data_IF_481368170883
#
_entry.id   IF_481368170883
#
_cell.length_a   1.000
_cell.length_b   1.000
_cell.length_c   1.000
_cell.angle_alpha   90.00
_cell.angle_beta   90.00
_cell.angle_gamma   90.00
#
_symmetry.space_group_name_H-M   'P 1'
#
loop_
_entity.id
_entity.type
_entity.pdbx_description
1 polymer ?
#
# COMPACT_ATOMS: atom_id res chain seq x y z
N UNK A 1 -5.60 4.95 -16.57
CA UNK A 1 -6.38 4.33 -15.11
C UNK A 1 -5.25 3.11 -15.15
N UNK A 2 -4.53 2.64 -13.68
CA UNK A 2 -4.27 1.67 -13.39
C UNK A 2 -4.57 0.51 -13.68
N UNK A 3 -3.93 -0.90 -13.79
CA UNK A 3 -4.45 -1.90 -13.69
C UNK A 3 -5.37 -2.45 -12.59
N UNK A 4 -5.32 -2.23 -11.69
CA UNK A 4 -6.03 -2.80 -10.53
C UNK A 4 -7.10 -1.72 -9.66
N UNK A 5 -7.15 -0.98 -10.19
CA UNK A 5 -7.94 0.60 -9.76
C UNK A 5 -8.95 0.21 -11.19
N UNK A 6 -8.63 -0.36 -12.31
CA UNK A 6 -9.72 -1.21 -13.07
C UNK A 6 -10.57 -1.93 -12.59
N UNK A 7 -10.36 -3.06 -11.97
CA UNK A 7 -11.27 -3.88 -11.18
C UNK A 7 -11.63 -3.18 -10.20
N UNK A 8 -11.39 -2.81 -9.67
CA UNK A 8 -12.08 -1.91 -7.91
C UNK A 8 -13.34 -0.69 -8.77
N UNK A 9 -12.75 -0.53 -10.05
CA UNK A 9 -13.98 0.08 -10.60
C UNK A 9 -15.25 -0.50 -10.80
N UNK A 10 -14.92 -1.71 -11.99
CA UNK A 10 -15.76 -2.56 -12.60
C UNK A 10 -16.80 -3.17 -11.01
N UNK A 11 -16.18 -3.40 -9.75
CA UNK A 11 -16.44 -3.60 -8.44
C UNK A 11 -17.65 -2.69 -7.94
N UNK A 12 -17.17 -1.54 -8.50
CA UNK A 12 -17.90 -0.54 -7.46
C UNK A 12 -19.18 -0.12 -8.06
N UNK A 13 -18.55 -0.63 -9.52
CA UNK A 13 -19.90 0.27 -10.94
C UNK A 13 -21.17 -0.85 -10.40
N UNK A 14 -20.85 -2.24 -10.12
CA UNK A 14 -21.55 -3.32 -9.97
C UNK A 14 -22.31 -3.47 -8.50
N UNK A 15 -23.25 -3.30 -8.30
CA UNK A 15 -23.89 -3.64 -7.24
C UNK A 15 -24.18 -4.66 -6.30
N UNK A 16 -24.47 -5.67 -7.55
CA UNK A 16 -24.13 -7.84 -6.88
C UNK A 16 -22.70 -7.74 -6.47
N UNK A 17 -21.86 -6.90 -6.23
CA UNK A 17 -20.71 -6.76 -5.48
C UNK A 17 -21.22 -6.88 -4.22
N UNK A 18 -20.53 -6.83 -2.85
CA UNK A 18 -20.68 -6.41 -1.62
C UNK A 18 -19.51 -5.92 -1.80
N UNK A 19 -19.46 -4.69 -0.12
CA UNK A 19 -18.75 -3.77 0.24
C UNK A 19 -17.32 -4.75 0.08
N UNK A 20 -17.31 -5.43 0.67
CA UNK A 20 -15.98 -6.50 1.06
C UNK A 20 -15.25 -6.82 0.12
N UNK A 21 -16.07 -7.00 -0.98
CA UNK A 21 -15.09 -7.43 -2.51
C UNK A 21 -14.39 -6.21 -3.15
N UNK A 22 -15.47 -5.16 -2.79
CA UNK A 22 -14.60 -3.72 -3.22
C UNK A 22 -13.38 -3.75 -2.34
N UNK A 23 -13.82 -3.15 -1.24
CA UNK A 23 -12.41 -3.22 0.20
C UNK A 23 -11.40 -4.39 -0.69
N UNK A 24 -11.32 -5.85 -0.19
CA UNK A 24 -10.22 -6.71 -1.00
C UNK A 24 -9.68 -6.39 -2.58
N UNK A 25 -10.76 -5.59 -3.22
CA UNK A 25 -9.96 -5.47 -4.68
C UNK A 25 -9.07 -3.86 -4.21
N UNK A 26 -9.35 -3.13 -3.49
CA UNK A 26 -9.01 -1.68 -2.90
C UNK A 26 -7.26 -2.43 -2.31
N UNK A 27 -7.74 -3.01 -1.30
CA UNK A 27 -6.36 -3.74 -0.60
C UNK A 27 -5.05 -4.06 -1.84
N UNK A 28 -5.97 -4.92 -2.62
CA UNK A 28 -4.76 -5.47 -3.57
C UNK A 28 -4.47 -4.70 -4.74
N UNK A 29 -5.19 -3.82 -5.17
CA UNK A 29 -4.47 -2.08 -5.98
C UNK A 29 -3.90 -1.82 -5.13
N UNK A 30 -3.59 -1.40 -4.54
CA UNK A 30 -3.16 -0.54 -3.07
C UNK A 30 -1.08 -1.39 -3.00
N UNK A 31 -1.85 -2.75 -2.60
CA UNK A 31 -0.53 -3.53 -2.23
C UNK A 31 0.25 -3.84 -3.77
N UNK A 32 -0.59 -3.63 -4.88
CA UNK A 32 0.17 -3.95 -6.26
C UNK A 32 1.04 -2.36 -6.54
N UNK A 33 0.37 -1.47 -6.42
CA UNK A 33 1.17 -0.24 -6.57
C UNK A 33 2.25 0.04 -5.80
N UNK A 34 1.99 -0.08 -4.82
CA UNK A 34 3.27 -0.02 -3.44
C UNK A 34 4.32 -0.80 -3.98
N UNK A 35 3.98 -2.23 -4.53
CA UNK A 35 4.98 -3.00 -4.90
C UNK A 35 5.78 -2.30 -6.47
N UNK A 36 5.34 -1.93 -6.62
CA UNK A 36 5.75 -1.03 -8.23
C UNK A 36 6.54 -0.03 -8.02
N UNK A 37 6.01 1.13 -7.30
CA UNK A 37 6.26 2.41 -7.17
C UNK A 37 7.73 2.81 -6.00
N UNK A 38 7.42 1.54 -4.80
CA UNK A 38 8.34 1.43 -3.85
C UNK A 38 9.41 0.38 -3.89
N UNK A 39 10.48 0.99 -3.92
CA UNK A 39 11.57 -0.30 -3.89
C UNK A 39 11.83 -0.76 -2.49
N UNK A 40 12.57 -1.97 -2.49
CA UNK A 40 12.50 -2.39 -1.18
C UNK A 40 14.25 -2.11 -0.75
N UNK A 41 14.75 -1.35 -1.92
CA UNK A 41 16.10 -0.25 -1.63
C UNK A 41 15.91 0.41 -0.45
N UNK A 42 14.98 1.12 -1.18
CA UNK A 42 13.68 2.61 -0.76
C UNK A 42 13.79 2.77 1.39
N UNK A 43 12.92 1.38 1.34
CA UNK A 43 12.58 0.85 2.43
C UNK A 43 13.46 0.51 3.49
N UNK A 44 14.90 -0.21 2.96
CA UNK A 44 15.93 -0.37 3.69
C UNK A 44 16.49 0.82 4.27
N UNK A 45 17.06 1.67 3.37
CA UNK A 45 17.77 3.29 3.72
C UNK A 45 17.27 3.82 4.62
N UNK A 46 15.61 4.01 4.62
CA UNK A 46 14.60 4.64 5.56
C UNK A 46 14.98 3.87 6.99
N UNK A 47 14.93 2.27 7.22
CA UNK A 47 15.14 1.76 8.38
C UNK A 47 16.60 2.17 8.83
N UNK A 48 17.56 2.45 7.96
CA UNK A 48 19.10 2.40 8.53
C UNK A 48 19.08 3.75 9.13
N UNK A 49 18.28 4.72 8.09
CA UNK A 49 18.27 6.44 8.65
C UNK A 49 17.42 5.95 10.24
N UNK A 50 15.89 5.77 10.43
CA UNK A 50 15.32 5.73 11.67
C UNK A 50 16.20 4.74 12.29
N UNK A 51 16.63 3.61 11.80
CA UNK A 51 17.69 3.04 13.51
C UNK A 51 19.44 3.71 13.42
N UNK A 52 19.76 4.62 13.34
CA UNK A 52 20.76 5.17 13.36
C UNK A 52 20.18 5.93 14.89
N UNK A 53 21.80 5.89 15.79
CA UNK A 53 21.88 6.33 16.95
C UNK A 53 21.84 7.96 17.41
N UNK A 54 20.98 9.07 16.29
CA UNK A 54 20.85 10.44 16.19
C UNK A 54 19.92 10.40 17.34
N UNK A 55 20.53 11.49 18.27
CA UNK A 55 19.67 11.97 19.71
C UNK A 55 18.61 12.62 18.81
N UNK A 56 18.97 13.20 17.69
CA UNK A 56 18.20 14.70 17.43
C UNK A 56 17.41 14.64 16.23
N UNK A 57 16.21 14.85 15.99
CA UNK A 57 15.21 14.77 14.94
C UNK A 57 15.59 15.57 13.57
N UNK A 58 16.48 16.42 14.18
CA UNK A 58 17.09 17.14 12.83
C UNK A 58 17.73 16.63 11.97
N UNK A 59 18.51 15.61 11.95
CA UNK A 59 19.78 15.09 11.71
C UNK A 59 19.02 13.62 10.94
N UNK A 60 17.46 13.39 11.74
CA UNK A 60 17.03 12.07 10.80
C UNK A 60 16.49 12.96 9.83
N UNK A 61 15.73 13.88 9.88
CA UNK A 61 14.90 14.40 8.82
C UNK A 61 15.66 14.96 7.48
N UNK A 62 17.28 15.55 7.89
CA UNK A 62 17.86 15.79 6.58
C UNK A 62 18.39 14.36 6.00
N UNK A 63 18.67 13.73 6.84
CA UNK A 63 18.86 12.10 6.28
C UNK A 63 17.79 11.45 5.45
N UNK A 64 16.70 12.06 5.52
CA UNK A 64 15.24 11.29 4.88
C UNK A 64 14.83 12.36 3.84
N UNK A 65 15.53 13.71 3.80
CA UNK A 65 15.61 14.46 2.48
C UNK A 65 16.82 14.15 1.55
N UNK A 66 17.83 13.56 2.07
CA UNK A 66 18.61 13.36 1.45
C UNK A 66 18.43 12.50 0.41
N UNK A 67 17.34 11.19 0.66
CA UNK A 67 16.81 10.10 0.08
C UNK A 67 15.95 10.59 -1.06
N UNK A 68 15.41 11.94 -1.04
CA UNK A 68 14.91 12.26 -2.29
C UNK A 68 15.40 12.01 -3.47
N UNK A 69 17.03 11.77 -3.71
CA UNK A 69 17.34 12.01 -5.11
C UNK A 69 16.90 10.48 -4.97
N UNK A 70 17.16 9.41 -4.60
CA UNK A 70 16.43 7.79 -4.82
C UNK A 70 15.23 7.90 -5.52
N UNK A 71 14.55 8.42 -5.25
CA UNK A 71 13.17 8.34 -5.45
C UNK A 71 12.48 9.69 -6.84
N UNK A 72 13.40 10.26 -7.40
CA UNK A 72 13.27 11.51 -8.70
C UNK A 72 12.13 10.59 -9.47
N UNK A 73 10.70 11.12 -9.38
CA UNK A 73 9.84 10.58 -10.82
C UNK A 73 8.94 9.76 -10.52
N UNK A 74 9.13 9.17 -8.32
CA UNK A 74 8.50 8.63 -8.00
C UNK A 74 7.60 9.56 -7.36
N UNK A 75 6.15 9.62 -7.70
CA UNK A 75 5.23 10.64 -6.67
C UNK A 75 4.67 9.71 -5.57
N UNK A 76 4.61 7.95 -5.33
CA UNK A 76 4.37 7.02 -4.55
C UNK A 76 5.50 7.51 -3.55
N UNK A 77 7.03 7.52 -3.52
CA UNK A 77 7.93 7.39 -3.38
C UNK A 77 8.08 9.08 -2.60
N UNK A 78 8.21 10.25 -3.58
CA UNK A 78 7.95 11.19 -2.77
C UNK A 78 6.82 11.42 -1.02
N UNK A 79 5.96 10.97 -1.79
CA UNK A 79 4.91 11.31 -0.77
C UNK A 79 4.95 10.51 0.47
N UNK A 80 6.01 9.30 0.66
CA UNK A 80 6.12 8.44 1.46
C UNK A 80 7.42 9.11 2.64
N UNK A 81 8.36 9.54 2.09
CA UNK A 81 8.91 10.16 2.58
C UNK A 81 8.61 11.76 3.19
N UNK A 82 7.72 12.24 2.31
CA UNK A 82 6.49 13.54 2.92
C UNK A 82 6.18 13.08 4.41
N UNK A 83 5.57 12.14 4.45
CA UNK A 83 4.94 11.66 5.52
C UNK A 83 5.48 11.30 6.32
N UNK A 84 6.36 10.32 6.11
CA UNK A 84 7.64 10.02 7.37
C UNK A 84 8.24 11.53 7.69
N UNK A 85 8.94 12.23 7.23
CA UNK A 85 9.28 13.82 7.70
C UNK A 85 8.03 14.23 8.61
N UNK A 86 7.07 13.91 8.19
CA UNK A 86 5.67 14.31 9.41
C UNK A 86 5.88 13.86 10.37
N UNK A 87 5.75 12.08 10.35
CA UNK A 87 6.03 11.88 11.75
C UNK A 87 7.12 11.81 12.62
N UNK A 88 8.21 11.80 11.88
CA UNK A 88 9.24 12.39 12.53
C UNK A 88 9.15 13.75 13.45
N UNK A 89 8.60 14.88 12.82
CA UNK A 89 8.52 16.10 13.18
C UNK A 89 7.75 15.96 14.33
N UNK A 90 6.67 15.09 14.33
CA UNK A 90 5.34 14.77 15.29
C UNK A 90 5.83 14.11 16.49
N UNK A 91 7.14 13.69 16.60
CA UNK A 91 7.89 13.22 17.27
C UNK A 91 7.91 11.27 17.48
N UNK A 92 7.12 10.77 16.53
CA UNK A 92 7.67 9.60 16.26
C UNK A 92 8.58 8.94 15.69
N UNK A 93 9.08 7.54 15.75
CA UNK A 93 10.39 7.26 15.91
C UNK A 93 10.46 5.93 15.30
N UNK A 94 11.61 5.16 14.60
CA UNK A 94 11.92 3.79 14.09
C UNK A 94 10.38 3.18 13.23
N UNK A 95 10.18 2.33 13.42
CA UNK A 95 9.29 1.31 13.11
C UNK A 95 7.93 1.99 13.10
N UNK A 96 7.77 2.66 14.64
CA UNK A 96 5.99 2.94 14.28
C UNK A 96 6.24 4.64 13.12
N UNK A 97 7.36 5.56 13.05
CA UNK A 97 7.44 6.11 11.93
C UNK A 97 6.82 5.87 10.63
N UNK A 98 7.79 4.94 10.28
CA UNK A 98 7.55 4.16 8.83
C UNK A 98 6.37 3.87 8.73
N UNK A 99 5.47 3.08 9.91
CA UNK A 99 4.34 2.32 9.57
C UNK A 99 3.56 3.47 9.13
N UNK A 100 2.90 4.36 10.39
CA UNK A 100 2.38 5.68 9.60
C UNK A 100 2.59 6.29 8.53
N UNK A 101 3.64 6.61 8.16
CA UNK A 101 4.25 7.55 6.50
C UNK A 101 3.45 6.12 5.20
N UNK A 102 3.78 4.59 5.65
CA UNK A 102 3.46 3.72 4.36
C UNK A 102 1.24 3.83 5.13
N UNK A 103 0.83 3.80 6.28
CA UNK A 103 -0.23 3.76 5.87
C UNK A 103 -0.90 5.28 5.47
N UNK A 104 -0.60 6.93 5.65
CA UNK A 104 -0.71 7.59 5.38
C UNK A 104 -0.79 7.89 3.45
N UNK A 105 0.18 6.99 3.26
CA UNK A 105 0.74 7.00 1.76
C UNK A 105 -0.36 6.38 1.01
N UNK A 106 -1.13 5.21 1.54
CA UNK A 106 -1.37 4.21 0.89
C UNK A 106 -2.71 4.80 0.76
N UNK A 107 -3.35 5.56 1.89
CA UNK A 107 -4.43 6.01 2.06
C UNK A 107 -4.63 7.86 0.59
N UNK A 108 -3.55 8.72 0.92
CA UNK A 108 -3.36 9.49 -0.28
C UNK A 108 -3.19 8.90 -1.64
N UNK A 109 -2.22 7.68 -2.09
CA UNK A 109 -2.50 7.02 -3.35
C UNK A 109 -3.90 6.63 -3.42
N UNK A 110 -4.17 6.06 -2.33
CA UNK A 110 -5.89 5.50 -2.24
C UNK A 110 -6.73 6.24 -3.48
N UNK A 111 -7.27 7.86 -2.53
CA UNK A 111 -7.67 8.70 -2.86
C UNK A 111 -7.33 9.83 -3.96
N UNK A 112 -6.08 9.69 -4.60
CA UNK A 112 -6.07 10.05 -5.92
C UNK A 112 -6.47 8.91 -7.11
N UNK A 113 -6.51 7.65 -7.04
CA UNK A 113 -6.88 6.40 -7.77
C UNK A 113 -8.38 7.30 -7.47
N UNK A 114 -9.27 6.86 -6.98
CA UNK A 114 -10.66 6.99 -6.92
C UNK A 114 -10.78 8.20 -7.62
N UNK A 115 -10.28 8.88 -7.42
CA UNK A 115 -10.50 10.26 -8.22
C UNK A 115 -10.10 10.06 -9.77
N UNK A 116 -9.40 9.47 -9.94
CA UNK A 116 -9.01 8.74 -11.65
C UNK A 116 -10.30 8.13 -12.11
N UNK A 117 -10.53 7.44 -11.21
CA UNK A 117 -11.73 6.17 -11.65
C UNK A 117 -13.17 7.58 -11.57
N UNK A 118 -13.23 8.25 -10.69
CA UNK A 118 -14.40 9.13 -11.19
C UNK A 118 -14.17 9.85 -12.14
N UNK A 119 -12.99 10.72 -12.57
CA UNK A 119 -12.78 11.44 -13.96
C UNK A 119 -12.98 10.39 -14.87
N UNK A 120 -12.79 9.12 -14.94
CA UNK A 120 -13.12 8.50 -16.03
C UNK A 120 -14.67 7.92 -16.69
N UNK A 121 -15.21 7.51 -15.14
CA UNK A 121 -17.02 7.39 -15.40
C UNK A 121 -17.73 9.14 -15.97
N UNK A 122 -17.10 10.08 -15.89
CA UNK A 122 -17.60 11.32 -16.18
C UNK A 122 -17.27 11.21 -17.61
N UNK A 123 -16.23 10.85 -18.28
CA UNK A 123 -16.29 10.75 -19.40
C UNK A 123 -17.44 10.12 -20.50
N UNK A 124 -17.85 8.42 -19.60
CA UNK A 124 -18.58 7.66 -19.90
C UNK A 124 -19.48 7.05 -20.01
N UNK A 125 -19.96 8.00 -18.42
CA UNK A 125 -21.51 7.61 -18.12
C UNK A 125 -22.22 8.68 -17.39
N UNK A 126 -23.17 8.88 -16.68
CA UNK A 126 -23.71 9.76 -15.95
C UNK A 126 -23.00 10.11 -14.93
N UNK A 127 -23.40 11.37 -14.18
CA UNK A 127 -22.48 12.13 -13.30
C UNK A 127 -23.04 11.37 -11.99
N UNK A 128 -24.26 10.86 -11.52
CA UNK A 128 -25.06 10.06 -10.79
C UNK A 128 -24.09 8.72 -10.77
N UNK A 129 -23.58 7.71 -11.61
CA UNK A 129 -22.91 6.83 -11.80
C UNK A 129 -21.73 7.18 -10.97
N UNK A 130 -21.15 8.38 -11.60
CA UNK A 130 -19.79 8.53 -11.48
C UNK A 130 -19.51 8.73 -9.90
N UNK A 131 -20.48 9.29 -9.13
CA UNK A 131 -20.43 9.62 -7.73
C UNK A 131 -21.01 8.59 -7.09
N UNK A 132 -21.94 7.89 -7.56
CA UNK A 132 -21.92 6.47 -6.81
C UNK A 132 -21.02 5.40 -6.63
N UNK A 133 -20.33 5.33 -7.49
CA UNK A 133 -18.68 4.51 -8.23
C UNK A 133 -17.76 5.31 -7.04
N UNK A 134 -17.79 6.10 -7.13
CA UNK A 134 -16.62 6.89 -5.83
C UNK A 134 -17.29 6.81 -4.82
N UNK A 135 -18.00 6.65 -4.56
CA UNK A 135 -18.81 7.08 -3.17
C UNK A 135 -18.45 5.17 -2.54
N UNK A 136 -18.34 4.60 -3.83
CA UNK A 136 -18.09 3.04 -2.97
C UNK A 136 -16.95 2.65 -2.65
N UNK A 137 -16.05 3.25 -2.97
CA UNK A 137 -14.48 3.06 -3.61
C UNK A 137 -13.95 3.65 -2.09
N UNK A 138 -14.93 5.42 -1.77
CA UNK A 138 -14.10 5.40 -0.60
C UNK A 138 -14.57 4.89 0.72
N UNK A 139 -15.87 4.42 1.02
CA UNK A 139 -16.44 3.48 1.98
C UNK A 139 -15.71 2.49 1.66
N UNK A 140 -15.10 1.42 0.38
CA UNK A 140 -14.11 0.78 0.92
C UNK A 140 -12.32 0.84 1.68
N UNK A 141 -11.92 1.94 0.88
CA UNK A 141 -10.70 2.78 1.86
C UNK A 141 -10.81 2.94 2.88
N UNK A 142 -12.09 3.97 3.34
CA UNK A 142 -12.29 3.87 4.66
C UNK A 142 -12.48 2.60 5.66
N UNK A 143 -13.01 1.22 5.36
CA UNK A 143 -13.04 0.48 5.87
C UNK A 143 -11.96 -0.64 5.30
N UNK A 144 -10.47 -0.25 4.77
CA UNK A 144 -9.99 -0.98 4.54
C UNK A 144 -8.79 -0.76 5.48
N UNK A 145 -8.04 -2.25 6.21
CA UNK A 145 -7.38 -1.88 6.94
C UNK A 145 -5.88 -2.20 6.39
N UNK A 146 -5.57 -0.71 6.37
CA UNK A 146 -4.09 0.15 5.96
C UNK A 146 -2.77 -0.74 7.17
N UNK A 147 -3.30 -0.31 8.44
CA UNK A 147 -2.55 -0.54 9.03
C UNK A 147 -1.93 -2.11 9.02
N UNK A 148 -2.55 -2.85 8.84
CA UNK A 148 -2.81 -4.27 8.51
C UNK A 148 -1.90 -4.30 7.22
N UNK A 149 -2.01 -3.79 6.16
CA UNK A 149 -1.09 -3.72 4.83
C UNK A 149 0.41 -3.21 4.94
N UNK A 150 0.59 -2.19 5.97
CA UNK A 150 1.54 -1.35 6.44
C UNK A 150 2.21 -2.50 7.19
N UNK A 151 2.14 -3.14 8.12
CA UNK A 151 2.77 -4.43 8.84
C UNK A 151 3.35 -4.98 7.80
N UNK A 152 2.61 -5.61 6.67
CA UNK A 152 3.52 -6.65 5.68
C UNK A 152 4.15 -6.35 5.21
N UNK A 153 4.12 -4.71 4.84
CA UNK A 153 5.45 -3.83 3.71
C UNK A 153 6.36 -3.60 4.84
N UNK A 154 6.11 -3.51 5.92
CA UNK A 154 7.10 -3.37 7.20
C UNK A 154 7.60 -4.52 7.95
N UNK A 155 7.68 -5.46 7.41
CA UNK A 155 7.95 -6.92 8.11
C UNK A 155 9.00 -6.90 7.23
N UNK A 156 10.26 -7.26 8.11
CA UNK A 156 11.47 -7.70 7.42
C UNK A 156 11.99 -8.83 6.53
N UNK A 157 11.87 -9.18 5.17
CA UNK A 157 11.29 -10.39 4.86
C UNK A 157 13.06 -11.41 5.16
N UNK A 158 12.27 -12.02 6.29
CA UNK A 158 12.93 -12.94 6.71
C UNK A 158 12.59 -13.56 5.74
N UNK A 159 13.47 -14.59 4.88
CA UNK A 159 13.57 -16.23 4.20
C UNK A 159 12.89 -16.74 4.27
N UNK A 160 11.22 -16.33 4.17
CA UNK A 160 9.94 -17.34 3.75
C UNK A 160 9.76 -18.23 2.68
N UNK A 161 10.86 -18.96 2.46
CA UNK A 161 10.94 -19.78 1.44
C UNK A 161 9.63 -20.86 1.83
N UNK A 162 8.64 -20.94 1.71
CA UNK A 162 7.56 -21.68 1.67
C UNK A 162 8.17 -23.45 1.48
N UNK A 163 8.53 -23.91 2.41
CA UNK A 163 8.52 -25.36 2.22
C UNK A 163 7.18 -25.88 1.84
N UNK A 164 7.05 -25.97 0.75
CA UNK A 164 5.92 -26.87 -0.09
C UNK A 164 6.08 -28.51 0.60
N UNK A 165 5.50 -29.11 1.75
CA UNK A 165 5.52 -30.34 2.34
C UNK A 165 5.13 -31.07 0.75
N UNK A 166 5.97 -31.66 -0.03
CA UNK A 166 5.16 -32.95 -0.45
C UNK A 166 4.44 -33.86 0.68
N UNK A 167 2.92 -33.84 0.34
CA UNK A 167 2.52 -35.27 0.74
C UNK A 167 2.58 -36.28 -0.44
N UNK A 168 4.04 -36.71 0.40
CA UNK A 168 3.92 -38.77 -0.19
C UNK A 168 2.98 -39.48 0.37
N UNK A 169 1.95 -39.13 -0.42
CA UNK A 169 1.24 -40.23 -0.70
C UNK A 169 1.68 -41.92 -0.73
N UNK A 170 2.44 -42.13 0.11
CA UNK A 170 2.36 -43.94 0.02
C UNK A 170 1.58 -44.96 0.52
N UNK A 171 1.59 -45.43 -1.16
CA UNK A 171 0.37 -46.60 -1.37
C UNK A 171 1.03 -47.51 -0.71
N UNK A 172 0.41 -47.85 0.69
CA UNK A 172 0.85 -49.30 1.40
C UNK A 172 -0.06 -50.32 0.41
N UNK A 173 0.39 -50.95 -0.17
CA UNK A 173 -0.03 -52.26 -1.34
C UNK A 173 0.10 -53.16 0.08
N UNK A 174 -1.12 -53.94 -0.20
CA UNK A 174 -1.46 -55.30 1.13
C UNK A 174 -0.45 -56.40 1.00
N UNK A 175 -0.21 -56.77 2.13
CA UNK A 175 0.62 -57.74 2.49
C UNK A 175 -0.37 -59.33 2.39
N UNK A 176 0.33 -60.16 1.10
CA UNK A 176 -0.57 -61.34 0.85
C UNK A 176 0.08 -62.34 1.65
#
# INVERSE_FOLDING_TARGET
>A
MRPGWKKVAEYADNENFPREQVRDAVEAAVEKDWRKDISRALVSSIRDVLGGTTLFSDDTLRSIEDLRQTVSGSAMGNALLDHLACAIGGGMTGDAALQEAVVNTSVDQSARCARQVEEHYLRKSTVENSQDVRQRIEEAIQSTGFASLADRIVEPVSRHVPTVEKKDGVDDGVQI
#
